data_IF_559856827440
#
_entry.id   IF_559856827440
#
_cell.length_a   1.000
_cell.length_b   1.000
_cell.length_c   1.000
_cell.angle_alpha   90.00
_cell.angle_beta   90.00
_cell.angle_gamma   90.00
#
_symmetry.space_group_name_H-M   'P 1'
#
loop_
_entity.id
_entity.type
_entity.pdbx_description
1 polymer ?
#
# COMPACT_ATOMS: atom_id res chain seq x y z
N UNK A 1 1.89 9.45 3.80
CA UNK A 1 3.19 9.02 4.03
C UNK A 1 4.07 9.78 3.19
N UNK A 2 5.08 10.54 3.31
CA UNK A 2 6.44 10.95 3.20
C UNK A 2 7.32 10.30 3.24
N UNK A 3 8.89 10.46 2.62
CA UNK A 3 9.63 9.91 2.62
C UNK A 3 10.04 8.96 3.31
N UNK A 4 9.12 7.67 4.01
CA UNK A 4 9.44 6.92 4.95
C UNK A 4 9.30 5.90 3.94
N UNK A 5 10.64 4.73 4.43
CA UNK A 5 10.58 3.38 3.67
C UNK A 5 9.42 2.73 4.64
N UNK A 6 8.91 1.86 3.77
CA UNK A 6 7.49 1.09 4.24
C UNK A 6 8.44 -0.38 4.38
N UNK A 7 9.07 -0.77 5.45
CA UNK A 7 9.52 -2.15 5.28
C UNK A 7 8.10 -3.29 5.30
N UNK A 8 8.71 -4.83 4.97
CA UNK A 8 7.81 -5.73 5.00
C UNK A 8 6.34 -5.62 6.09
N UNK A 9 5.36 -5.65 5.43
CA UNK A 9 4.20 -5.97 6.41
C UNK A 9 2.87 -5.82 5.67
N UNK A 10 1.78 -6.94 6.79
CA UNK A 10 0.29 -6.59 6.34
C UNK A 10 -0.09 -5.64 7.04
N UNK A 11 -1.53 -4.58 6.50
CA UNK A 11 -2.09 -3.93 6.85
C UNK A 11 -3.04 -5.02 7.73
N UNK A 12 -2.44 -4.90 9.05
CA UNK A 12 -3.31 -5.55 10.18
C UNK A 12 -4.78 -5.01 10.42
N UNK A 13 -5.19 -3.97 10.64
CA UNK A 13 -6.12 -3.06 11.19
C UNK A 13 -7.44 -3.20 10.00
N UNK A 14 -6.56 -3.50 8.21
CA UNK A 14 -8.15 -3.63 7.49
C UNK A 14 -8.84 -4.81 7.69
N UNK A 15 -10.22 -4.76 7.04
CA UNK A 15 -10.54 -5.82 6.81
C UNK A 15 -10.09 -6.47 5.23
N UNK A 16 -10.17 -7.92 5.90
CA UNK A 16 -9.60 -8.76 4.70
C UNK A 16 -9.98 -8.89 3.33
N UNK A 17 -11.29 -8.54 3.37
CA UNK A 17 -11.78 -7.91 2.10
C UNK A 17 -11.91 -7.05 1.31
N UNK A 18 -10.97 -5.70 2.43
CA UNK A 18 -10.95 -4.37 1.83
C UNK A 18 -9.90 -3.95 0.78
N UNK A 19 -9.81 -3.45 0.25
CA UNK A 19 -8.72 -2.91 -0.89
C UNK A 19 -8.28 -1.50 -0.35
N UNK A 20 -7.14 -1.48 -0.17
CA UNK A 20 -6.00 -0.28 -0.34
C UNK A 20 -5.38 0.44 -1.68
N UNK A 21 -5.73 1.54 -1.88
CA UNK A 21 -5.71 1.94 -3.00
C UNK A 21 -4.17 3.10 -2.60
N UNK A 22 -3.15 2.97 -3.30
CA UNK A 22 -1.66 3.70 -3.07
C UNK A 22 -1.85 4.40 -3.88
N UNK A 23 -1.48 5.95 -3.99
CA UNK A 23 -1.27 6.52 -5.10
C UNK A 23 0.48 7.40 -4.99
N UNK A 24 1.53 7.13 -5.42
CA UNK A 24 2.72 7.43 -5.50
C UNK A 24 2.85 8.47 -6.06
N UNK A 25 3.09 10.33 -5.91
CA UNK A 25 3.40 10.75 -6.36
C UNK A 25 4.46 11.52 -5.70
N UNK A 26 5.87 12.73 -6.83
CA UNK A 26 7.01 13.14 -6.64
C UNK A 26 8.01 12.83 -7.32
N UNK A 27 8.71 13.62 -7.43
CA UNK A 27 9.84 13.31 -8.39
C UNK A 27 11.00 12.45 -7.52
N UNK A 28 11.31 11.26 -7.15
CA UNK A 28 12.21 10.15 -7.15
C UNK A 28 12.45 9.33 -8.06
N UNK A 29 13.01 8.50 -7.52
CA UNK A 29 13.58 7.60 -8.35
C UNK A 29 13.74 5.85 -7.31
N UNK A 30 13.67 4.82 -7.64
CA UNK A 30 13.75 3.60 -7.39
C UNK A 30 12.48 3.43 -6.42
N UNK A 31 12.17 2.55 -5.21
CA UNK A 31 11.12 2.37 -5.04
C UNK A 31 10.58 1.61 -5.48
N UNK A 32 10.59 0.33 -5.75
CA UNK A 32 9.41 -1.06 -6.21
C UNK A 32 8.94 -1.33 -5.47
N UNK A 33 7.91 -1.65 -5.90
CA UNK A 33 6.83 -2.21 -4.65
C UNK A 33 6.84 -3.92 -4.74
N UNK A 34 7.13 -4.67 -3.49
CA UNK A 34 7.84 -5.72 -3.76
C UNK A 34 6.60 -6.83 -2.36
N UNK A 35 6.01 -7.77 -3.59
CA UNK A 35 4.99 -8.63 -2.54
C UNK A 35 5.60 -10.21 -2.66
N UNK A 36 6.20 -10.18 -1.70
CA UNK A 36 7.34 -11.76 -1.77
C UNK A 36 6.36 -12.64 -1.83
N UNK A 37 5.34 -12.97 -1.13
CA UNK A 37 4.52 -13.96 -1.57
C UNK A 37 3.68 -14.10 -2.64
N UNK A 38 3.98 -13.48 -3.55
CA UNK A 38 3.65 -13.73 -5.16
C UNK A 38 4.96 -13.98 -6.04
N UNK A 39 6.21 -13.71 -5.57
CA UNK A 39 7.44 -13.29 -6.09
C UNK A 39 7.25 -11.97 -6.91
N UNK A 40 6.55 -11.12 -6.73
CA UNK A 40 6.05 -9.98 -7.70
C UNK A 40 6.85 -8.60 -7.07
N UNK A 41 7.91 -8.34 -8.56
CA UNK A 41 8.31 -6.65 -8.06
C UNK A 41 7.24 -5.97 -9.74
N UNK A 42 7.10 -5.11 -8.77
CA UNK A 42 6.43 -4.04 -9.62
C UNK A 42 7.10 -2.28 -9.84
N UNK A 43 7.36 -1.58 -10.78
CA UNK A 43 7.55 -0.67 -11.06
C UNK A 43 6.22 0.36 -9.80
N UNK A 44 7.22 0.77 -9.50
CA UNK A 44 6.08 1.97 -8.62
C UNK A 44 6.44 3.50 -8.05
N UNK A 45 6.52 4.62 -9.40
CA UNK A 45 6.82 5.32 -10.20
C UNK A 45 5.98 6.48 -9.89
N UNK A 46 6.55 7.70 -10.30
CA UNK A 46 5.51 9.26 -9.97
C UNK A 46 4.19 8.85 -10.97
N UNK A 47 3.22 9.08 -10.16
CA UNK A 47 1.96 8.72 -10.73
C UNK A 47 1.38 7.54 -10.69
N UNK A 48 2.04 6.19 -10.26
CA UNK A 48 1.63 5.08 -10.09
C UNK A 48 0.66 4.88 -8.65
N UNK A 49 -0.58 4.22 -9.60
CA UNK A 49 -1.59 3.75 -8.49
C UNK A 49 -2.16 2.58 -8.38
N UNK A 50 -1.85 1.92 -7.40
CA UNK A 50 -2.51 0.21 -6.95
C UNK A 50 -3.60 0.58 -6.06
N UNK A 51 -4.19 -1.09 -6.76
CA UNK A 51 -4.79 -1.46 -5.83
C UNK A 51 -4.68 -3.04 -5.24
N UNK A 52 -4.44 -3.00 -3.55
CA UNK A 52 -3.95 -4.03 -3.25
C UNK A 52 -4.90 -4.65 -1.59
N UNK A 53 -5.31 -5.53 -1.54
CA UNK A 53 -5.20 -6.75 -0.28
C UNK A 53 -4.19 -6.29 1.06
N UNK A 54 -3.43 -5.39 1.55
CA UNK A 54 -2.51 -4.76 1.71
C UNK A 54 -2.65 -5.75 3.07
N UNK A 55 -3.65 -6.49 4.02
CA UNK A 55 -3.91 -7.24 4.82
C UNK A 55 -3.62 -8.75 4.45
N UNK A 56 -3.95 -9.04 3.24
CA UNK A 56 -4.32 -10.46 2.95
C UNK A 56 -2.20 -10.85 2.02
N UNK A 57 -1.96 -9.82 1.36
CA UNK A 57 -0.77 -9.69 0.82
C UNK A 57 0.64 -8.83 1.86
N UNK A 58 1.00 -9.83 2.48
CA UNK A 58 2.48 -8.71 3.09
C UNK A 58 2.87 -8.02 2.05
N UNK A 59 3.19 -6.70 2.02
CA UNK A 59 4.02 -5.81 0.98
C UNK A 59 5.08 -4.70 1.86
N UNK A 60 6.53 -4.67 1.19
CA UNK A 60 7.34 -3.70 1.32
C UNK A 60 7.60 -2.42 0.14
N UNK A 61 7.97 -1.18 0.14
CA UNK A 61 8.38 -0.52 -0.64
C UNK A 61 10.33 -0.36 -0.26
N UNK A 62 10.54 -0.71 -1.21
CA UNK A 62 12.08 -0.94 -1.31
C UNK A 62 12.94 0.33 -1.24
N UNK A 63 14.48 0.68 -0.95
CA UNK A 63 14.70 2.17 -0.82
C UNK A 63 14.74 2.91 -2.19
N UNK A 64 14.17 4.15 -2.01
CA UNK A 64 14.26 5.04 -3.08
C UNK A 64 14.98 5.79 -2.31
N UNK A 65 15.61 6.60 -4.08
CA UNK A 65 16.51 7.95 -4.00
C UNK A 65 15.96 8.89 -4.25
N UNK A 66 16.56 10.33 -3.50
CA UNK A 66 16.42 11.93 -3.90
C UNK A 66 15.19 12.13 -3.78
N UNK A 67 15.45 13.36 -3.21
CA UNK A 67 14.22 14.45 -3.19
C UNK A 67 12.79 13.75 -2.61
N UNK A 68 10.96 13.79 -2.87
CA UNK A 68 10.23 13.49 -2.07
C UNK A 68 9.57 12.56 -3.24
N UNK A 69 9.51 11.35 -2.17
CA UNK A 69 8.32 10.34 -1.98
C UNK A 69 6.89 10.21 -1.26
N UNK A 70 5.93 10.52 -1.72
CA UNK A 70 4.78 10.48 -1.21
C UNK A 70 3.69 9.39 -1.48
N UNK A 71 3.12 8.64 -0.52
CA UNK A 71 2.30 8.04 -0.93
C UNK A 71 0.95 7.84 -0.46
N UNK A 72 -0.11 8.47 -0.69
CA UNK A 72 -1.53 8.75 -0.33
C UNK A 72 -2.07 7.38 -0.76
N UNK A 73 -2.31 6.58 0.66
CA UNK A 73 -3.11 5.51 1.11
C UNK A 73 -4.44 6.08 1.34
N UNK A 74 -5.61 5.22 0.59
CA UNK A 74 -6.59 5.25 0.82
C UNK A 74 -7.25 3.58 1.34
N UNK A 75 -7.82 3.97 2.84
CA UNK A 75 -7.85 2.09 2.56
C UNK A 75 -9.47 2.54 4.19
N UNK A 76 -9.47 1.30 4.30
CA UNK A 76 -10.78 1.03 5.24
C UNK A 76 -10.01 0.04 6.62
N UNK A 77 -10.26 0.47 7.59
CA UNK A 77 -10.27 -0.47 8.83
C UNK A 77 -11.34 -0.92 9.13
N UNK A 78 -11.40 -2.31 9.35
CA UNK A 78 -12.34 -3.27 9.95
C UNK A 78 -13.44 -2.88 10.94
N UNK A 79 -12.74 -1.76 11.84
CA UNK A 79 -13.49 -1.09 12.91
C UNK A 79 -14.97 -0.35 12.12
N UNK A 80 -14.45 0.20 11.22
CA UNK A 80 -15.51 1.00 10.36
C UNK A 80 -16.41 0.42 9.71
N UNK A 81 -16.21 -0.76 9.13
CA UNK A 81 -16.49 -2.02 8.61
C UNK A 81 -18.08 -2.42 10.08
N UNK A 82 -17.13 -2.54 10.59
CA UNK A 82 -18.43 -2.99 12.14
C UNK A 82 -19.31 -1.95 12.21
N UNK A 83 -18.72 -0.78 12.31
CA UNK A 83 -19.52 0.16 13.02
C UNK A 83 -21.00 0.34 11.91
N UNK A 84 -20.62 0.24 10.63
CA UNK A 84 -21.50 0.51 9.35
C UNK A 84 -22.31 -0.74 9.00
N UNK A 85 -22.10 -1.73 10.17
CA UNK A 85 -22.95 -3.25 9.69
C UNK A 85 -22.51 -3.73 8.41
N UNK A 86 -21.39 -3.48 7.72
CA UNK A 86 -20.90 -3.94 6.43
C UNK A 86 -20.67 -5.40 6.50
N UNK A 87 -21.34 -6.20 5.99
CA UNK A 87 -21.15 -7.74 6.62
C UNK A 87 -21.08 -8.02 4.76
N UNK A 88 -19.62 -8.32 4.11
CA UNK A 88 -19.60 -8.65 2.82
C UNK A 88 -19.78 -10.03 2.47
N UNK A 89 -20.69 -9.90 1.33
CA UNK A 89 -20.99 -11.10 0.12
C UNK A 89 -19.77 -11.74 0.06
#
# INVERSE_FOLDING_TARGET
>A
MYNRKTPLHPDKSDHKRGWAVLVVVGPFTGGALHIPFLNLHMSYTNGTMIMIRGKVLPHEVEAFCTCQHICIAHFTHRSLWNSCGIVPL
#
